data_IF_139750784062
#
_entry.id   IF_139750784062
#
_cell.length_a   1.000
_cell.length_b   1.000
_cell.length_c   1.000
_cell.angle_alpha   90.00
_cell.angle_beta   90.00
_cell.angle_gamma   90.00
#
_symmetry.space_group_name_H-M   'P 1'
#
loop_
_entity.id
_entity.type
_entity.pdbx_description
1 polymer ?
#
# COMPACT_ATOMS: atom_id res chain seq x y z
N UNK A 1 0.94 15.85 -13.31
CA UNK A 1 0.29 15.59 -13.05
C UNK A 1 -0.76 16.07 -12.10
N UNK A 2 -2.03 16.70 -12.75
CA UNK A 2 -2.56 17.56 -11.57
C UNK A 2 -3.16 17.25 -10.22
N UNK A 3 -3.55 17.96 -9.55
CA UNK A 3 -3.84 17.23 -8.05
C UNK A 3 -5.22 16.43 -7.64
N UNK A 4 -6.52 16.49 -8.86
CA UNK A 4 -7.22 15.98 -9.18
C UNK A 4 -6.64 13.92 -9.47
N UNK A 5 -5.55 14.45 -10.39
CA UNK A 5 -4.97 12.47 -11.13
C UNK A 5 -4.43 12.29 -9.47
N UNK A 6 -3.57 12.63 -8.81
CA UNK A 6 -2.71 12.11 -7.75
C UNK A 6 -3.82 11.99 -6.50
N UNK A 7 -5.25 12.62 -6.70
CA UNK A 7 -6.27 11.87 -5.58
C UNK A 7 -6.35 10.77 -5.94
N UNK A 8 -6.97 10.72 -7.05
CA UNK A 8 -7.00 9.47 -7.98
C UNK A 8 -5.91 7.89 -7.54
N UNK A 9 -4.93 8.75 -8.01
CA UNK A 9 -3.42 7.59 -8.14
C UNK A 9 -3.74 7.16 -6.32
N UNK A 10 -3.86 8.37 -5.65
CA UNK A 10 -3.96 8.01 -3.56
C UNK A 10 -4.98 6.95 -3.57
N UNK A 11 -5.84 7.15 -4.01
CA UNK A 11 -7.42 6.69 -4.12
C UNK A 11 -7.03 4.88 -4.38
N UNK A 12 -6.45 4.80 -5.17
CA UNK A 12 -6.17 3.41 -6.01
C UNK A 12 -4.82 2.65 -5.03
N UNK A 13 -4.39 3.24 -4.64
CA UNK A 13 -3.05 2.71 -3.89
C UNK A 13 -3.21 2.37 -2.59
N UNK A 14 -3.94 3.14 -2.04
CA UNK A 14 -5.03 2.82 -0.76
C UNK A 14 -5.99 1.67 -0.67
N UNK A 15 -6.64 1.55 -2.13
CA UNK A 15 -7.40 0.26 -2.40
C UNK A 15 -6.54 -1.17 -2.40
N UNK A 16 -5.75 -1.16 -3.30
CA UNK A 16 -4.51 -2.12 -3.71
C UNK A 16 -3.57 -2.47 -2.29
N UNK A 17 -3.46 -1.65 -1.46
CA UNK A 17 -3.22 -1.88 -0.05
C UNK A 17 -3.67 -2.20 0.76
N UNK A 18 -4.95 -1.98 0.88
CA UNK A 18 -5.59 -2.53 1.66
C UNK A 18 -6.67 -4.28 1.10
N UNK A 19 -6.49 -4.33 -0.33
CA UNK A 19 -6.61 -5.49 -0.55
C UNK A 19 -5.34 -6.78 -0.26
N UNK A 20 -4.06 -6.30 -0.51
CA UNK A 20 -2.70 -6.73 0.01
C UNK A 20 -3.20 -7.44 1.24
N UNK A 21 -3.61 -6.23 2.37
CA UNK A 21 -3.22 -6.37 3.84
C UNK A 21 -4.79 -7.87 4.10
N UNK A 22 -5.64 -7.67 3.34
CA UNK A 22 -6.76 -8.88 3.85
C UNK A 22 -6.26 -9.96 3.02
N UNK A 23 -5.25 -10.02 1.50
CA UNK A 23 -5.15 -11.38 0.98
C UNK A 23 -3.77 -11.70 1.78
N UNK A 24 -2.78 -11.31 2.98
CA UNK A 24 -1.65 -11.18 3.66
C UNK A 24 -2.22 -11.77 5.24
N UNK A 25 -3.70 -11.25 5.69
CA UNK A 25 -4.42 -11.79 6.38
C UNK A 25 -5.11 -13.70 6.39
N UNK A 26 -5.70 -13.63 4.95
CA UNK A 26 -6.33 -14.81 4.75
C UNK A 26 -4.95 -15.86 5.01
N UNK A 27 -3.99 -15.51 4.17
CA UNK A 27 -3.13 -16.51 4.25
C UNK A 27 -2.12 -16.84 5.75
N UNK A 28 -2.19 -15.91 6.35
CA UNK A 28 -2.16 -16.54 7.41
C UNK A 28 -2.70 -16.89 8.94
N UNK A 29 -3.71 -16.96 8.43
CA UNK A 29 -4.85 -17.46 9.19
C UNK A 29 -4.55 -19.32 8.61
N UNK A 30 -4.12 -19.65 7.00
CA UNK A 30 -3.61 -21.32 6.69
C UNK A 30 -2.72 -21.34 7.60
N UNK A 31 -2.86 -23.14 8.12
CA UNK A 31 -1.92 -24.05 8.56
C UNK A 31 -0.89 -24.24 7.83
N UNK A 32 -1.14 -24.03 6.37
CA UNK A 32 0.32 -24.48 5.52
C UNK A 32 0.42 -22.95 5.00
N UNK A 33 0.40 -22.17 5.43
CA UNK A 33 0.65 -20.83 5.26
C UNK A 33 2.32 -20.55 4.61
N UNK A 34 2.69 -20.48 3.03
CA UNK A 34 3.93 -20.08 3.06
C UNK A 34 4.27 -18.53 2.91
N UNK A 35 5.06 -19.15 3.69
CA UNK A 35 5.73 -17.66 4.48
C UNK A 35 6.73 -17.13 3.26
N UNK A 36 7.21 -17.57 2.23
CA UNK A 36 7.70 -16.33 1.20
C UNK A 36 6.62 -16.06 0.61
N UNK A 37 5.83 -17.01 0.53
CA UNK A 37 4.31 -15.68 -0.11
C UNK A 37 3.83 -14.41 0.28
N UNK A 38 3.51 -14.65 1.48
CA UNK A 38 3.49 -13.67 2.54
C UNK A 38 4.50 -12.42 2.73
N UNK A 39 5.38 -12.85 2.83
CA UNK A 39 6.88 -12.29 2.68
C UNK A 39 7.05 -11.52 1.14
N UNK A 40 7.03 -11.78 0.16
CA UNK A 40 6.44 -11.17 -0.77
C UNK A 40 5.29 -10.19 -1.20
N UNK A 41 4.35 -10.70 -0.34
CA UNK A 41 3.04 -9.83 -0.17
C UNK A 41 3.42 -8.52 0.18
N UNK A 42 3.89 -8.83 1.56
CA UNK A 42 4.48 -7.89 2.91
C UNK A 42 5.55 -6.58 1.81
N UNK A 43 6.48 -7.53 1.21
CA UNK A 43 7.17 -6.29 0.41
C UNK A 43 6.65 -5.69 -0.68
N UNK A 44 5.17 -6.07 -1.30
CA UNK A 44 4.70 -5.31 -2.04
C UNK A 44 4.06 -4.34 -1.23
N UNK A 45 3.35 -4.28 -0.28
CA UNK A 45 2.40 -3.82 0.72
C UNK A 45 3.35 -2.61 1.19
N UNK A 46 4.35 -2.73 1.54
CA UNK A 46 5.25 -1.67 1.98
C UNK A 46 5.88 -0.47 0.76
N UNK A 47 6.38 -1.08 -0.49
CA UNK A 47 6.00 -0.67 -1.42
C UNK A 47 4.81 0.79 -2.07
N UNK A 48 3.74 -0.05 -2.12
CA UNK A 48 2.80 0.84 -2.27
C UNK A 48 2.59 2.00 -1.38
N UNK A 49 2.98 1.76 0.27
CA UNK A 49 2.61 2.50 1.88
C UNK A 49 4.02 3.66 0.95
N UNK A 50 5.10 3.73 0.73
CA UNK A 50 6.19 4.64 -0.06
C UNK A 50 5.94 5.29 -1.02
N UNK A 51 5.18 4.67 -1.38
CA UNK A 51 4.13 5.47 -2.84
C UNK A 51 3.31 6.46 -2.20
N UNK A 52 2.48 6.17 -1.73
CA UNK A 52 1.12 6.53 -0.87
C UNK A 52 2.13 7.82 -0.46
N UNK A 53 3.12 7.58 0.42
CA UNK A 53 3.71 8.61 0.89
C UNK A 53 4.16 9.95 0.29
N UNK A 54 4.96 9.61 -0.86
CA UNK A 54 5.68 10.77 -2.13
C UNK A 54 4.31 11.05 -2.64
N UNK A 55 3.41 10.44 -2.75
CA UNK A 55 1.62 11.37 -3.81
C UNK A 55 1.19 12.13 -2.40
N UNK A 56 1.12 11.52 -1.34
CA UNK A 56 0.50 12.38 0.19
C UNK A 56 1.88 13.34 0.09
N UNK A 57 3.11 13.49 0.13
CA UNK A 57 3.71 14.77 -0.05
C UNK A 57 3.64 15.57 -0.99
N UNK A 58 3.74 14.88 -1.99
CA UNK A 58 3.28 16.22 -3.47
C UNK A 58 1.64 16.69 -3.36
N UNK A 59 1.15 16.54 -2.75
CA UNK A 59 -0.13 16.96 -2.54
C UNK A 59 -0.60 17.76 -1.00
N UNK A 60 0.41 17.47 -0.15
CA UNK A 60 0.19 18.47 1.17
C UNK A 60 1.66 18.87 1.56
N UNK A 61 1.96 19.40 0.95
CA UNK A 61 3.68 19.81 1.19
C UNK A 61 4.33 20.41 2.40
N UNK A 62 3.49 20.19 3.83
CA UNK A 62 3.88 20.64 4.62
C UNK A 62 3.45 19.85 6.30
N UNK A 63 3.48 18.65 6.47
CA UNK A 63 3.14 18.32 7.98
C UNK A 63 3.67 16.98 8.08
N UNK A 64 5.33 17.12 7.52
CA UNK A 64 6.49 16.26 8.26
C UNK A 64 7.71 16.85 8.29
N UNK A 65 7.81 18.06 9.14
CA UNK A 65 8.81 18.14 10.02
C UNK A 65 8.74 18.33 11.06
#
# INVERSE_FOLDING_TARGET
MDEAELKARLNALTQEHRDLDAAIEALGRSATADMLQIARLKKRKLRLKDEMALIQDLLIPDIIA
#
